data_IF_632929290948
#
_entry.id   IF_632929290948
#
_cell.length_a   1.000
_cell.length_b   1.000
_cell.length_c   1.000
_cell.angle_alpha   90.00
_cell.angle_beta   90.00
_cell.angle_gamma   90.00
#
_symmetry.space_group_name_H-M   'P 1'
#
loop_
_entity.id
_entity.type
_entity.pdbx_description
1 polymer ?
#
# COMPACT_ATOMS: atom_id res chain seq x y z
N UNK A 1 -14.49 53.32 -64.51
CA UNK A 1 -12.60 51.77 -64.43
C UNK A 1 -12.52 52.90 -62.93
N UNK A 2 -12.26 51.80 -62.23
CA UNK A 2 -11.83 51.30 -61.17
C UNK A 2 -10.57 52.65 -60.77
N UNK A 3 -10.85 52.55 -58.93
CA UNK A 3 -11.26 52.24 -58.24
C UNK A 3 -10.71 53.50 -56.87
N UNK A 4 -11.55 52.91 -55.83
CA UNK A 4 -11.37 53.58 -54.42
C UNK A 4 -10.38 52.78 -53.66
N UNK A 5 -9.06 52.61 -53.19
CA UNK A 5 -8.26 52.36 -51.85
C UNK A 5 -8.03 53.67 -50.50
N UNK A 6 -8.88 53.60 -49.90
CA UNK A 6 -8.92 53.78 -48.98
C UNK A 6 -8.41 52.51 -48.08
N UNK A 7 -6.86 52.20 -47.48
CA UNK A 7 -6.80 51.51 -46.11
C UNK A 7 -7.44 51.87 -44.91
N UNK A 8 -8.37 50.94 -44.53
CA UNK A 8 -8.63 51.08 -43.50
C UNK A 8 -7.32 50.16 -42.40
N UNK A 9 -6.86 50.96 -41.54
CA UNK A 9 -5.88 49.77 -40.62
C UNK A 9 -6.77 49.56 -39.53
N UNK A 10 -7.79 48.61 -39.94
CA UNK A 10 -7.92 47.66 -38.74
C UNK A 10 -7.13 47.02 -37.52
N UNK A 11 -7.09 47.63 -36.39
CA UNK A 11 -5.97 46.68 -35.13
C UNK A 11 -6.79 45.67 -34.90
N UNK A 12 -6.04 44.77 -35.14
CA UNK A 12 -6.48 43.20 -34.66
C UNK A 12 -6.99 43.04 -33.24
N UNK A 13 -8.26 42.83 -33.27
CA UNK A 13 -8.66 42.98 -31.90
C UNK A 13 -7.72 41.80 -30.73
N UNK A 14 -7.43 42.52 -29.85
CA UNK A 14 -6.71 41.71 -28.59
C UNK A 14 -7.38 40.23 -28.46
N UNK A 15 -7.21 38.84 -28.81
CA UNK A 15 -7.56 37.89 -28.36
C UNK A 15 -6.69 37.63 -27.07
N UNK A 16 -7.70 38.13 -25.88
CA UNK A 16 -7.01 37.21 -24.46
C UNK A 16 -7.62 35.68 -24.46
N UNK A 17 -6.20 35.37 -25.02
CA UNK A 17 -6.34 33.87 -24.36
C UNK A 17 -6.49 33.97 -22.77
N UNK A 18 -7.76 33.27 -22.80
CA UNK A 18 -8.06 33.25 -20.91
C UNK A 18 -7.71 31.83 -20.79
N UNK A 19 -6.17 31.75 -20.19
CA UNK A 19 -5.41 30.20 -19.76
C UNK A 19 -7.11 30.16 -18.63
N UNK A 20 -7.79 29.52 -18.92
CA UNK A 20 -8.53 28.68 -17.96
C UNK A 20 -7.09 27.56 -16.79
N UNK A 21 -6.64 28.21 -16.29
CA UNK A 21 -5.93 27.31 -15.01
C UNK A 21 -7.04 26.23 -14.45
N UNK A 22 -7.18 24.88 -15.36
CA UNK A 22 -7.82 24.17 -14.33
C UNK A 22 -7.03 24.08 -12.77
N UNK A 23 -7.17 24.96 -12.01
CA UNK A 23 -6.85 24.93 -10.44
C UNK A 23 -7.60 23.35 -9.95
N UNK A 24 -6.95 21.76 -10.39
CA UNK A 24 -7.28 20.75 -9.55
C UNK A 24 -7.05 21.16 -8.59
N UNK A 25 -8.24 21.35 -7.67
CA UNK A 25 -7.92 21.33 -6.26
C UNK A 25 -7.89 20.18 -5.88
N UNK A 26 -6.53 19.98 -4.76
CA UNK A 26 -6.15 19.12 -4.31
C UNK A 26 -7.30 18.67 -3.17
N UNK A 27 -8.23 18.41 -3.26
CA UNK A 27 -8.78 17.80 -2.00
C UNK A 27 -8.15 17.00 -1.41
N UNK A 28 -7.39 17.45 -0.29
CA UNK A 28 -7.04 16.57 0.83
C UNK A 28 -7.75 14.97 1.30
N UNK A 29 -7.57 14.28 0.17
CA UNK A 29 -8.19 13.18 0.72
C UNK A 29 -7.98 12.63 2.44
N UNK A 30 -8.15 12.07 3.14
CA UNK A 30 -7.80 11.76 4.54
C UNK A 30 -7.07 10.28 3.84
N UNK A 31 -5.90 10.60 4.74
CA UNK A 31 -5.43 9.06 4.26
C UNK A 31 -5.94 7.76 4.81
N UNK A 32 -6.82 7.07 3.70
CA UNK A 32 -7.35 5.83 4.21
C UNK A 32 -5.70 4.89 5.07
N UNK A 33 -5.52 5.09 5.82
CA UNK A 33 -4.59 3.98 7.33
C UNK A 33 -5.91 3.26 7.47
N UNK A 34 -6.18 1.49 6.67
CA UNK A 34 -7.01 0.75 7.34
C UNK A 34 -8.07 1.56 8.35
N UNK A 35 -9.34 1.25 8.28
CA UNK A 35 -10.38 1.23 9.19
C UNK A 35 -9.76 0.24 10.50
N UNK A 36 -9.16 -0.70 9.77
CA UNK A 36 -8.33 -1.39 11.17
C UNK A 36 -6.77 -1.08 10.66
N UNK A 37 -6.43 0.11 12.12
CA UNK A 37 -4.90 0.06 11.95
C UNK A 37 -4.49 -1.32 12.59
N UNK A 38 -3.27 -2.07 12.27
CA UNK A 38 -3.39 -3.09 12.87
C UNK A 38 -3.20 -3.19 14.16
N UNK A 39 -3.85 -3.53 15.05
CA UNK A 39 -3.33 -3.12 16.47
C UNK A 39 -1.87 -4.67 16.71
N UNK A 40 -0.95 -4.19 16.07
CA UNK A 40 0.40 -4.87 16.42
C UNK A 40 0.53 -5.49 18.02
N UNK A 41 0.84 -6.96 18.07
CA UNK A 41 0.69 -7.39 19.64
C UNK A 41 1.58 -6.54 20.32
N UNK A 42 1.77 -6.63 21.52
CA UNK A 42 2.96 -6.12 21.73
C UNK A 42 3.91 -8.29 22.16
N UNK A 43 5.02 -7.96 22.46
CA UNK A 43 6.16 -8.83 22.18
C UNK A 43 6.04 -9.06 24.60
N UNK A 44 6.23 -10.22 24.60
CA UNK A 44 6.19 -10.17 25.78
C UNK A 44 7.39 -10.60 26.51
N UNK A 45 7.98 -10.13 27.72
CA UNK A 45 9.15 -10.58 28.83
C UNK A 45 9.75 -11.71 28.11
N UNK A 46 11.25 -11.23 27.25
CA UNK A 46 12.09 -12.03 27.16
C UNK A 46 12.69 -11.76 25.81
N UNK A 47 11.96 -10.77 24.62
CA UNK A 47 12.75 -10.25 23.60
C UNK A 47 13.61 -9.44 23.52
N UNK A 48 14.80 -9.40 23.60
CA UNK A 48 15.84 -8.37 23.68
C UNK A 48 14.92 -7.03 22.86
N UNK A 49 15.39 -6.00 23.54
CA UNK A 49 14.92 -4.70 23.00
C UNK A 49 15.45 -4.15 21.91
N UNK A 50 17.10 -4.65 21.37
CA UNK A 50 17.63 -4.34 20.32
C UNK A 50 17.43 -5.35 18.79
N UNK A 51 16.17 -6.57 19.05
CA UNK A 51 16.32 -7.31 18.27
C UNK A 51 14.68 -7.09 18.08
N UNK A 52 13.71 -7.18 19.25
CA UNK A 52 12.25 -7.11 18.58
C UNK A 52 11.78 -5.47 18.16
N UNK A 53 12.61 -4.31 18.66
CA UNK A 53 12.15 -3.51 18.53
C UNK A 53 12.49 -2.67 17.41
N UNK A 54 14.06 -3.18 16.67
CA UNK A 54 14.61 -3.07 15.90
C UNK A 54 13.21 -3.14 14.26
N UNK A 55 13.17 -4.70 14.95
CA UNK A 55 12.15 -5.19 13.77
C UNK A 55 10.63 -4.82 13.51
N UNK A 56 10.74 -4.01 15.24
CA UNK A 56 8.78 -4.05 14.95
C UNK A 56 8.93 -2.39 14.27
N UNK A 57 9.91 -1.89 14.42
CA UNK A 57 10.31 -0.53 13.48
C UNK A 57 10.52 -0.11 12.33
N UNK A 58 10.76 -1.85 11.80
CA UNK A 58 10.66 -1.73 10.24
C UNK A 58 9.31 -2.29 9.81
N UNK A 59 7.68 -2.37 10.61
CA UNK A 59 6.94 -2.40 9.93
C UNK A 59 5.91 -1.67 9.51
N UNK A 60 5.81 -0.31 10.08
CA UNK A 60 5.35 0.59 9.36
C UNK A 60 5.70 1.04 7.94
N UNK A 61 7.11 0.87 7.39
CA UNK A 61 7.52 0.75 6.03
C UNK A 61 7.50 -0.33 5.33
N UNK A 62 6.76 -1.55 5.69
CA UNK A 62 6.41 -2.68 4.51
C UNK A 62 4.85 -2.02 4.25
N UNK A 63 4.45 -1.57 5.30
CA UNK A 63 2.71 -1.18 5.11
C UNK A 63 2.39 -0.17 3.92
N UNK A 64 3.55 0.67 3.40
CA UNK A 64 3.48 1.79 2.84
C UNK A 64 3.09 1.44 1.53
N UNK A 65 1.88 2.38 0.57
CA UNK A 65 2.15 2.08 -0.52
C UNK A 65 2.99 1.82 -1.91
N UNK A 66 4.14 2.27 -1.59
CA UNK A 66 5.04 2.12 -2.31
C UNK A 66 6.05 1.10 -1.45
N UNK A 67 5.92 0.16 -0.81
CA UNK A 67 6.55 -0.82 -0.27
C UNK A 67 6.17 -2.08 -1.40
N UNK A 68 7.07 -3.07 -1.94
CA UNK A 68 7.10 -4.38 -2.33
C UNK A 68 5.69 -4.90 -2.10
N UNK A 69 4.71 -5.67 -2.42
CA UNK A 69 3.96 -6.45 -2.11
C UNK A 69 4.09 -7.49 -1.26
N UNK A 70 5.61 -8.04 -1.09
CA UNK A 70 6.20 -9.50 -0.24
C UNK A 70 6.57 -8.59 0.85
N UNK A 71 6.54 -7.43 1.19
CA UNK A 71 7.87 -6.37 1.97
C UNK A 71 7.17 -7.22 3.60
N UNK A 72 5.77 -6.97 3.68
CA UNK A 72 5.25 -7.46 5.06
C UNK A 72 5.64 -8.91 5.65
N UNK A 73 5.13 -9.87 4.24
CA UNK A 73 5.83 -11.02 4.93
C UNK A 73 7.10 -11.99 4.80
N UNK A 74 7.77 -10.98 4.36
CA UNK A 74 9.58 -11.06 4.04
C UNK A 74 10.06 -10.99 5.71
N UNK A 75 9.17 -9.48 5.69
CA UNK A 75 9.50 -8.75 7.56
C UNK A 75 9.33 -9.94 8.27
N UNK A 76 8.14 -10.18 8.63
CA UNK A 76 7.03 -11.72 9.30
C UNK A 76 8.19 -12.67 9.05
N UNK A 77 8.20 -13.38 7.91
CA UNK A 77 9.46 -14.79 7.88
C UNK A 77 10.65 -13.92 8.95
N UNK A 78 11.37 -12.97 8.56
CA UNK A 78 11.92 -12.78 9.53
C UNK A 78 12.07 -12.69 10.91
N UNK A 79 10.48 -11.87 11.80
CA UNK A 79 10.56 -12.07 13.03
C UNK A 79 10.36 -13.74 13.50
N UNK A 80 9.95 -14.98 12.85
CA UNK A 80 9.62 -15.88 12.65
C UNK A 80 11.19 -17.20 13.20
N UNK A 81 11.75 -16.57 11.78
CA UNK A 81 13.35 -17.23 11.82
C UNK A 81 13.94 -16.58 12.73
N UNK A 82 14.08 -15.70 13.38
CA UNK A 82 14.95 -14.74 14.36
C UNK A 82 14.28 -15.31 15.59
N UNK A 83 13.00 -15.81 16.13
CA UNK A 83 12.69 -16.32 17.07
C UNK A 83 12.71 -18.15 17.10
N UNK A 84 13.14 -19.05 15.96
CA UNK A 84 13.57 -19.94 16.21
C UNK A 84 15.31 -19.90 16.58
N UNK A 85 16.07 -19.22 15.56
CA UNK A 85 17.44 -19.01 15.60
C UNK A 85 18.27 -17.93 16.64
N UNK A 86 17.64 -17.44 17.14
CA UNK A 86 18.49 -16.45 17.94
C UNK A 86 18.55 -16.69 19.40
N UNK A 87 19.76 -16.98 19.92
CA UNK A 87 19.66 -17.37 21.17
C UNK A 87 19.65 -16.25 22.13
N UNK A 88 19.11 -15.32 22.20
CA UNK A 88 19.09 -14.01 23.11
C UNK A 88 17.90 -14.26 23.21
N UNK A 89 16.68 -14.68 22.48
CA UNK A 89 15.41 -15.17 22.64
C UNK A 89 14.95 -16.02 23.43
N UNK A 90 14.84 -16.10 24.85
CA UNK A 90 14.98 -17.24 25.48
C UNK A 90 13.51 -17.80 26.09
N UNK A 91 12.85 -17.25 26.11
CA UNK A 91 11.04 -17.81 26.21
C UNK A 91 10.51 -18.15 25.37
N UNK A 92 9.68 -19.24 25.42
CA UNK A 92 8.94 -19.86 24.75
C UNK A 92 7.83 -18.85 24.81
N UNK A 93 7.55 -17.58 26.05
CA UNK A 93 6.28 -16.80 25.22
C UNK A 93 6.73 -15.82 24.06
N UNK A 94 8.04 -14.66 24.68
CA UNK A 94 8.90 -13.78 23.47
C UNK A 94 8.61 -14.69 22.01
N UNK A 95 9.05 -16.30 21.93
CA UNK A 95 8.76 -16.90 20.74
C UNK A 95 7.52 -16.45 20.10
N UNK A 96 6.43 -16.95 20.96
CA UNK A 96 5.22 -17.10 20.70
C UNK A 96 4.62 -15.75 20.39
N UNK A 97 5.12 -14.79 20.86
CA UNK A 97 4.46 -13.26 20.69
C UNK A 97 5.45 -12.78 19.36
N UNK A 98 6.40 -13.23 19.08
CA UNK A 98 6.99 -12.90 17.38
C UNK A 98 5.98 -13.74 16.62
N UNK A 99 5.73 -14.62 16.68
CA UNK A 99 5.12 -15.55 15.47
C UNK A 99 3.75 -14.46 15.55
N UNK A 100 2.78 -14.70 16.79
CA UNK A 100 1.84 -13.70 16.73
C UNK A 100 1.54 -12.52 16.09
N UNK A 101 2.88 -11.26 16.05
CA UNK A 101 3.25 -10.41 15.72
C UNK A 101 3.21 -10.50 13.84
N UNK A 102 3.99 -11.65 13.80
CA UNK A 102 4.49 -11.80 12.29
C UNK A 102 3.23 -12.21 11.60
N UNK A 103 2.22 -12.90 11.96
CA UNK A 103 1.05 -13.25 11.35
C UNK A 103 -0.07 -12.16 11.21
N UNK A 104 -0.15 -10.68 12.54
CA UNK A 104 -1.22 -9.90 12.48
C UNK A 104 0.20 -8.91 11.91
N UNK A 105 1.17 -9.20 11.46
CA UNK A 105 1.99 -7.90 10.32
C UNK A 105 1.21 -8.69 9.10
N UNK A 106 1.63 -9.44 8.81
CA UNK A 106 1.50 -10.62 7.01
C UNK A 106 0.00 -10.39 6.50
N UNK A 107 -0.74 -10.15 7.61
CA UNK A 107 -2.51 -9.96 7.17
C UNK A 107 -3.01 -8.80 7.86
N UNK A 108 -1.96 -7.80 7.98
CA UNK A 108 -2.15 -6.01 8.01
C UNK A 108 -2.64 -5.37 6.85
N UNK A 109 -3.54 -4.54 6.70
CA UNK A 109 -3.81 -3.64 5.51
C UNK A 109 -2.62 -3.04 5.29
N UNK A 110 -2.61 -2.81 4.37
CA UNK A 110 -1.21 -2.02 3.55
C UNK A 110 -2.19 -1.11 2.69
N UNK A 111 -1.26 0.66 2.87
CA UNK A 111 -2.50 1.61 2.49
C UNK A 111 -2.19 1.75 0.75
N UNK A 112 -3.11 1.94 0.26
CA UNK A 112 -2.77 2.17 -1.22
C UNK A 112 -3.91 3.57 -1.63
N UNK A 113 -2.94 4.03 -2.56
CA UNK A 113 -3.82 5.02 -3.31
C UNK A 113 -4.78 5.05 -3.78
N UNK A 114 -6.10 5.85 -3.82
CA UNK A 114 -6.77 5.62 -5.00
C UNK A 114 -6.40 6.19 -6.13
N UNK A 115 -7.36 5.60 -7.25
CA UNK A 115 -6.91 6.32 -8.49
C UNK A 115 -7.39 7.66 -8.68
N UNK A 116 -6.37 8.62 -8.87
CA UNK A 116 -6.60 9.99 -8.79
C UNK A 116 -7.25 10.33 -10.25
N UNK A 117 -7.01 9.36 -10.97
CA UNK A 117 -7.54 10.02 -12.71
C UNK A 117 -8.70 9.94 -12.82
N UNK A 118 -9.53 9.52 -12.35
CA UNK A 118 -10.78 8.86 -12.11
C UNK A 118 -11.55 10.16 -11.02
N UNK A 119 -12.87 10.60 -11.43
CA UNK A 119 -14.09 11.32 -10.37
C UNK A 119 -15.20 10.67 -10.40
N UNK A 120 -15.68 10.45 -9.06
CA UNK A 120 -14.52 10.36 -7.94
C UNK A 120 -13.14 9.26 -8.08
N UNK A 121 -12.29 9.79 -7.07
CA UNK A 121 -11.49 9.17 -7.22
C UNK A 121 -11.73 7.54 -6.96
N UNK A 122 -11.35 6.34 -7.49
CA UNK A 122 -11.49 4.88 -7.34
C UNK A 122 -10.58 4.25 -5.97
N UNK A 123 -11.24 3.67 -5.27
CA UNK A 123 -10.54 3.02 -4.21
C UNK A 123 -9.82 1.91 -4.90
N UNK A 124 -8.51 1.49 -4.60
CA UNK A 124 -7.73 0.09 -5.09
C UNK A 124 -7.48 -0.80 -3.61
N UNK A 125 -7.17 -1.88 -4.13
CA UNK A 125 -6.89 -2.93 -3.53
C UNK A 125 -5.24 -3.16 -3.39
N UNK A 126 -4.46 -3.58 -2.39
CA UNK A 126 -3.07 -4.36 -2.33
C UNK A 126 -2.99 -5.66 -2.96
N UNK A 127 -2.00 -5.28 -4.17
CA UNK A 127 -1.29 -6.63 -4.78
C UNK A 127 -1.06 -8.15 -3.00
N UNK A 128 -1.43 -8.98 -3.56
CA UNK A 128 -0.99 -9.82 -2.47
C UNK A 128 0.50 -10.45 -3.22
N UNK A 129 1.36 -10.92 -2.20
CA UNK A 129 2.22 -11.20 -2.21
C UNK A 129 2.25 -12.55 -3.29
N UNK A 130 2.72 -13.11 -4.20
CA UNK A 130 2.80 -13.89 -4.96
C UNK A 130 4.23 -15.23 -4.78
N UNK A 131 5.18 -14.36 -3.60
CA UNK A 131 6.01 -15.87 -3.11
C UNK A 131 5.86 -16.71 -1.76
N UNK A 132 6.54 -17.55 -1.79
CA UNK A 132 5.49 -18.85 -0.97
C UNK A 132 5.92 -17.93 0.53
N UNK A 133 5.91 -18.39 1.82
CA UNK A 133 6.14 -17.97 2.90
C UNK A 133 7.62 -18.92 3.11
N UNK A 134 8.64 -18.56 3.76
CA UNK A 134 9.68 -19.51 4.04
C UNK A 134 9.28 -20.23 5.40
N UNK A 135 8.81 -19.70 6.26
CA UNK A 135 8.08 -20.40 8.00
C UNK A 135 6.41 -20.78 7.12
N UNK A 136 6.40 -21.79 7.04
CA UNK A 136 4.77 -22.68 7.59
C UNK A 136 4.09 -21.93 8.32
N UNK A 137 4.34 -21.23 9.60
CA UNK A 137 3.69 -20.46 10.30
C UNK A 137 3.07 -18.85 9.77
N UNK A 138 3.26 -19.13 8.76
CA UNK A 138 2.42 -17.69 7.66
C UNK A 138 1.74 -18.25 6.92
N UNK A 139 1.70 -19.52 6.75
CA UNK A 139 0.86 -20.36 5.45
C UNK A 139 -0.73 -19.72 6.09
N UNK A 140 -1.77 -19.52 5.15
CA UNK A 140 -2.59 -18.33 5.12
C UNK A 140 -2.68 -16.71 5.56
N UNK A 141 -1.59 -16.33 6.06
CA UNK A 141 -1.86 -15.13 6.35
C UNK A 141 -1.27 -14.57 5.63
N UNK A 142 -1.94 -13.27 4.55
CA UNK A 142 -1.82 -12.34 3.65
C UNK A 142 -2.77 -11.21 3.82
N UNK A 143 -1.95 -10.04 3.34
CA UNK A 143 -2.19 -8.81 3.09
C UNK A 143 -3.93 -8.84 3.50
N UNK A 144 -4.79 -7.80 4.19
CA UNK A 144 -6.26 -7.58 4.26
C UNK A 144 -6.38 -6.17 3.29
N UNK A 145 -8.12 -6.90 2.41
CA UNK A 145 -8.05 -5.57 1.68
C UNK A 145 -8.72 -4.37 2.71
N UNK A 146 -9.24 -3.53 2.72
CA UNK A 146 -9.99 -2.64 2.89
C UNK A 146 -11.51 -3.15 1.94
N UNK A 147 -12.66 -2.98 3.03
CA UNK A 147 -13.83 -4.05 2.45
C UNK A 147 -14.58 -2.47 1.81
N UNK A 148 -14.15 -1.42 1.61
CA UNK A 148 -15.09 -0.39 1.41
C UNK A 148 -14.33 -0.27 -0.52
N UNK A 149 -13.00 -1.25 -0.81
CA UNK A 149 -12.70 -1.08 -1.92
C UNK A 149 -13.15 -1.62 -2.53
N UNK A 150 -13.62 -1.56 -4.40
CA UNK A 150 -14.21 -2.78 -5.11
C UNK A 150 -13.16 -3.86 -5.68
N UNK A 151 -14.12 -5.08 -5.96
CA UNK A 151 -13.19 -6.29 -6.23
C UNK A 151 -12.41 -6.29 -6.87
N UNK A 152 -11.99 -5.43 -8.12
CA UNK A 152 -11.23 -5.63 -9.52
C UNK A 152 -10.17 -4.69 -9.37
N UNK A 153 -10.10 -3.80 -8.62
CA UNK A 153 -8.66 -2.45 -8.86
C UNK A 153 -7.91 -2.76 -7.97
N UNK A 154 -6.53 -2.91 -8.39
CA UNK A 154 -5.18 -2.94 -7.48
C UNK A 154 -4.05 -1.85 -7.82
N UNK A 155 -4.03 -1.50 -6.57
CA UNK A 155 -2.77 -0.64 -7.10
C UNK A 155 -1.21 -1.49 -6.79
N UNK A 156 -0.94 -1.09 -8.05
CA UNK A 156 0.93 -1.85 -8.16
C UNK A 156 1.73 -0.76 -8.17
N UNK A 157 2.69 -0.91 -6.86
CA UNK A 157 3.68 -0.06 -6.42
C UNK A 157 5.02 0.17 -7.54
N UNK A 158 5.07 -1.23 -8.10
CA UNK A 158 6.33 -0.64 -9.11
C UNK A 158 5.94 0.15 -10.12
N UNK A 159 4.54 0.13 -10.91
CA UNK A 159 4.29 1.09 -11.67
C UNK A 159 3.32 1.91 -11.54
N UNK A 160 3.40 2.13 -10.23
CA UNK A 160 2.37 3.16 -9.67
C UNK A 160 1.14 3.17 -10.46
N UNK A 161 0.93 2.49 -10.98
CA UNK A 161 -0.71 1.88 -11.93
C UNK A 161 -1.48 1.44 -11.42
N UNK A 162 -2.86 1.41 -11.96
CA UNK A 162 -4.02 0.50 -11.34
C UNK A 162 -3.96 -0.93 -12.17
N UNK A 163 -3.96 -2.20 -11.63
CA UNK A 163 -4.28 -3.59 -12.23
C UNK A 163 -5.49 -4.19 -11.97
N UNK A 164 -6.09 -4.82 -13.06
CA UNK A 164 -7.30 -5.41 -12.95
C UNK A 164 -7.14 -6.74 -12.14
N UNK A 165 -8.37 -7.25 -12.06
CA UNK A 165 -8.28 -8.64 -11.29
C UNK A 165 -8.00 -9.88 -12.47
N UNK A 166 -7.47 -10.89 -12.09
CA UNK A 166 -6.72 -11.79 -12.96
C UNK A 166 -5.26 -11.46 -13.78
N UNK A 167 -4.89 -10.74 -12.57
CA UNK A 167 -2.98 -10.14 -12.91
C UNK A 167 -2.45 -10.61 -12.09
N UNK A 168 -1.21 -11.19 -11.92
CA UNK A 168 -0.29 -11.67 -10.81
C UNK A 168 -0.40 -10.91 -9.64
N UNK A 169 -1.14 -11.66 -8.50
CA UNK A 169 -0.88 -10.46 -7.23
C UNK A 169 -2.31 -10.29 -7.11
N UNK A 170 -3.78 -10.06 -7.92
CA UNK A 170 -5.19 -9.89 -7.87
C UNK A 170 -5.21 -10.60 -6.78
N UNK A 171 -5.03 -12.27 -6.93
CA UNK A 171 -5.98 -13.03 -6.05
C UNK A 171 -4.75 -13.51 -4.73
N UNK A 172 -5.66 -14.06 -3.58
CA UNK A 172 -4.78 -15.01 -2.76
C UNK A 172 -4.10 -15.88 -2.91
N UNK A 173 -2.79 -16.12 -2.61
CA UNK A 173 -2.60 -17.38 -2.38
C UNK A 173 -2.95 -18.70 -2.51
N UNK A 174 -3.94 -18.54 -1.26
CA UNK A 174 -4.51 -19.98 -0.83
C UNK A 174 -5.83 -19.35 0.28
N UNK A 175 -6.41 -20.07 0.94
CA UNK A 175 -7.09 -19.86 1.61
C UNK A 175 -6.45 -19.42 3.28
N UNK A 176 -7.24 -18.30 3.78
CA UNK A 176 -7.41 -17.67 5.11
C UNK A 176 -7.21 -18.41 6.05
N UNK A 177 -5.98 -18.38 6.73
CA UNK A 177 -5.83 -18.63 7.90
C UNK A 177 -7.05 -18.09 8.56
N UNK A 178 -7.42 -19.30 9.77
CA UNK A 178 -8.34 -18.40 10.60
C UNK A 178 -8.35 -18.27 12.15
#
# INVERSE_FOLDING_TARGET
>A
MLGKSSRAFVFPCALLATATLLTQSMILQPRRFGQQNPTLPSFADGCPGEICARLAGGAPGTLLAAADPCAAQDLADTFITESKTNSKITTQAAKDSMVQFAQALASAEKNTPPDFTQNPPTPRNALFCTKQPTNSELQGFFVTQDPANGPNEFFDPATKSTVLLGAPGTQPPGPRAN
#
